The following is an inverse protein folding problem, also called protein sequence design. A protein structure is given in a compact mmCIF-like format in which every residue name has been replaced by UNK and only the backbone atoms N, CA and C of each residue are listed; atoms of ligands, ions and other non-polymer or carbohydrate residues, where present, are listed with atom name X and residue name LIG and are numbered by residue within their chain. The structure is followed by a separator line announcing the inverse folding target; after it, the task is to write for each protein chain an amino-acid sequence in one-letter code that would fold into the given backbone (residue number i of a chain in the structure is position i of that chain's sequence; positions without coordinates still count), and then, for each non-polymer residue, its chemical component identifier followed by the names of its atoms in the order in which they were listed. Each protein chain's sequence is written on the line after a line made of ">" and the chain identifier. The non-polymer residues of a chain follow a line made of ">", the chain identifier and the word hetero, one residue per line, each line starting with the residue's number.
data_IF_238776657459
#
_entry.id   IF_238776657459
#
_cell.length_a   1.000
_cell.length_b   1.000
_cell.length_c   1.000
_cell.angle_alpha   90.00
_cell.angle_beta   90.00
_cell.angle_gamma   90.00
#
_symmetry.space_group_name_H-M   'P 1'
#
loop_
_entity.id
_entity.type
_entity.pdbx_description
1 polymer ?
#
# COMPACT_ATOMS: atom_id res chain seq x y z
N UNK A 1 13.43 3.54 -3.76
CA UNK A 1 12.70 3.17 -5.33
C UNK A 1 11.07 2.29 -4.64
N UNK A 2 9.79 2.92 -5.35
CA UNK A 2 9.05 2.00 -4.61
C UNK A 2 8.83 0.88 -5.96
N UNK A 3 8.03 -0.16 -5.04
CA UNK A 3 8.36 -1.40 -5.92
C UNK A 3 7.14 -1.36 -7.03
N UNK A 4 7.21 -2.07 -7.86
CA UNK A 4 6.24 -2.42 -9.49
C UNK A 4 5.43 -3.49 -8.97
N UNK A 5 5.55 -4.46 -7.96
CA UNK A 5 4.01 -5.10 -7.45
C UNK A 5 3.63 -4.01 -6.60
N UNK A 6 2.24 -4.55 -6.30
CA UNK A 6 1.68 -4.48 -5.40
C UNK A 6 0.53 -5.12 -5.12
N UNK A 7 0.08 -5.56 -3.41
CA UNK A 7 -1.41 -6.37 -3.07
C UNK A 7 -1.51 -4.90 -3.12
N UNK A 8 -3.30 -5.13 -3.65
CA UNK A 8 -4.03 -4.17 -2.58
C UNK A 8 -5.23 -5.10 -2.27
N UNK A 9 -5.12 -4.81 -1.02
CA UNK A 9 -6.01 -5.98 0.00
C UNK A 9 -7.68 -4.55 0.05
N UNK A 10 -8.59 -5.94 0.48
CA UNK A 10 -9.77 -5.59 0.93
C UNK A 10 -10.20 -6.58 1.86
N UNK A 11 -11.63 -6.25 2.52
CA UNK A 11 -12.26 -7.66 3.49
C UNK A 11 -12.00 -8.83 2.96
N UNK A 12 -12.31 -9.02 2.02
CA UNK A 12 -12.35 -10.31 0.76
C UNK A 12 -11.64 -11.03 0.07
N UNK A 13 -10.96 -9.72 -0.94
CA UNK A 13 -10.41 -10.01 -1.86
C UNK A 13 -8.75 -9.19 -1.63
N UNK A 14 -7.37 -9.76 -2.40
CA UNK A 14 -6.42 -9.26 -2.74
C UNK A 14 -6.21 -9.31 -4.76
N UNK A 15 -5.91 -7.77 -4.78
CA UNK A 15 -5.66 -7.78 -5.84
C UNK A 15 -4.37 -7.39 -6.36
N UNK A 16 -3.47 -8.27 -6.92
CA UNK A 16 -2.12 -8.10 -7.81
C UNK A 16 -2.29 -7.07 -8.58
N UNK A 17 -1.37 -5.86 -8.61
CA UNK A 17 -0.59 -4.75 -9.68
C UNK A 17 0.72 -5.25 -9.81
N UNK A 18 1.05 -5.14 -11.36
CA UNK A 18 2.10 -4.63 -11.74
C UNK A 18 2.17 -2.99 -12.28
N UNK A 19 3.11 -2.15 -11.81
CA UNK A 19 3.44 -0.73 -12.41
C UNK A 19 4.55 -0.78 -13.76
N UNK A 20 4.34 -0.76 -14.84
CA UNK A 20 4.65 -0.37 -15.74
C UNK A 20 5.76 1.09 -16.00
N UNK A 21 4.52 2.56 -15.53
CA UNK A 21 5.31 3.36 -15.70
C UNK A 21 4.75 3.97 -14.62
N UNK A 22 5.35 5.39 -13.75
CA UNK A 22 5.06 5.72 -12.91
C UNK A 22 3.88 6.26 -12.74
N UNK A 23 2.45 5.94 -12.19
CA UNK A 23 1.22 5.93 -11.54
C UNK A 23 0.74 5.16 -12.39
N UNK A 24 1.40 4.70 -13.58
CA UNK A 24 0.21 3.63 -14.20
C UNK A 24 0.33 1.86 -13.81
N UNK A 25 -0.87 1.63 -12.73
CA UNK A 25 -0.68 -0.07 -12.56
C UNK A 25 -1.80 -0.53 -13.43
N UNK A 26 -1.16 -1.81 -13.86
CA UNK A 26 -2.26 -3.11 -14.36
C UNK A 26 -2.74 -4.22 -13.30
N UNK A 27 -3.68 -4.37 -12.95
CA UNK A 27 -4.16 -5.32 -11.94
C UNK A 27 -3.54 -6.65 -13.30
N UNK A 28 -2.73 -7.50 -12.61
CA UNK A 28 -2.83 -8.92 -13.37
C UNK A 28 -3.52 -9.97 -12.92
N UNK A 29 -4.70 -10.11 -11.66
CA UNK A 29 -5.34 -10.70 -10.91
C UNK A 29 -5.72 -10.65 -9.60
N UNK A 30 -7.15 -11.10 -9.27
CA UNK A 30 -7.76 -11.00 -8.31
C UNK A 30 -8.08 -12.54 -7.34
N UNK A 31 -7.48 -12.59 -6.00
CA UNK A 31 -8.25 -13.56 -5.28
C UNK A 31 -8.86 -13.46 -4.30
N UNK A 32 -9.32 -14.34 -3.59
CA UNK A 32 -10.51 -14.41 -2.65
C UNK A 32 -9.40 -15.25 -1.25
N UNK A 33 -9.31 -14.09 -0.13
CA UNK A 33 -8.40 -15.05 0.77
C UNK A 33 -8.70 -16.32 1.13
N UNK A 34 -10.02 -16.87 0.80
CA UNK A 34 -10.13 -18.18 1.13
C UNK A 34 -10.53 -19.25 -0.28
N UNK A 35 -10.60 -18.62 -1.50
CA UNK A 35 -11.19 -19.72 -2.47
C UNK A 35 -10.12 -20.85 -2.54
N UNK A 36 -10.69 -21.89 -2.91
CA UNK A 36 -9.75 -23.37 -3.30
C UNK A 36 -9.24 -23.07 -4.23
N UNK A 37 -7.88 -23.74 -4.35
CA UNK A 37 -6.59 -23.56 -5.31
C UNK A 37 -5.71 -21.75 -4.84
N UNK A 38 -6.35 -21.29 -3.90
CA UNK A 38 -5.26 -19.91 -3.63
C UNK A 38 -3.80 -20.28 -3.55
N UNK A 39 -3.22 -21.40 -3.45
CA UNK A 39 -1.68 -21.79 -3.35
C UNK A 39 -1.68 -21.97 -4.44
N UNK A 40 -2.14 -22.63 -5.43
CA UNK A 40 -1.69 -22.14 -7.03
C UNK A 40 -1.92 -21.35 -7.80
N UNK A 41 -3.26 -20.72 -7.72
CA UNK A 41 -3.12 -19.72 -8.33
C UNK A 41 -1.70 -18.09 -7.53
N UNK A 42 -1.22 -18.31 -6.24
CA UNK A 42 -0.50 -17.07 -5.58
C UNK A 42 1.09 -17.94 -6.42
N UNK A 43 1.32 -19.19 -6.49
CA UNK A 43 2.42 -19.74 -7.68
C UNK A 43 2.77 -19.51 -8.90
N UNK A 44 1.33 -19.24 -9.45
CA UNK A 44 1.19 -18.83 -11.11
C UNK A 44 1.61 -17.38 -11.23
N UNK A 45 1.09 -16.62 -10.19
CA UNK A 45 1.55 -14.84 -10.26
C UNK A 45 2.88 -14.80 -9.77
N UNK A 46 3.46 -15.41 -8.78
CA UNK A 46 4.91 -15.34 -8.89
C UNK A 46 5.60 -15.40 -9.66
N UNK A 47 5.10 -16.87 -10.59
CA UNK A 47 5.84 -17.30 -12.39
C UNK A 47 5.96 -15.77 -13.23
N UNK A 48 4.75 -14.98 -13.58
CA UNK A 48 4.38 -14.08 -13.65
C UNK A 48 4.90 -13.16 -13.25
N UNK A 49 5.02 -12.74 -12.59
CA UNK A 49 5.72 -11.72 -11.81
C UNK A 49 7.10 -11.48 -12.18
N UNK A 50 7.83 -12.68 -11.93
CA UNK A 50 9.70 -12.97 -12.60
C UNK A 50 8.95 -12.23 -13.86
N UNK A 51 8.50 -13.38 -14.63
CA UNK A 51 9.04 -12.81 -15.97
C UNK A 51 8.60 -11.79 -16.39
N UNK A 52 8.03 -11.17 -15.91
CA UNK A 52 8.27 -9.39 -16.14
C UNK A 52 9.40 -8.57 -15.24
N UNK A 53 10.16 -9.22 -14.81
CA UNK A 53 11.66 -8.78 -14.22
C UNK A 53 11.72 -8.51 -12.92
N UNK A 54 10.73 -9.03 -12.19
CA UNK A 54 10.65 -8.65 -10.88
C UNK A 54 11.20 -9.79 -9.97
N UNK A 55 12.25 -10.04 -10.12
CA UNK A 55 13.10 -10.95 -9.53
C UNK A 55 13.04 -10.78 -7.55
N UNK A 56 13.24 -9.97 -7.61
CA UNK A 56 13.24 -9.82 -5.84
C UNK A 56 12.01 -9.96 -4.83
N UNK A 57 10.98 -9.66 -5.72
CA UNK A 57 9.58 -10.01 -5.12
C UNK A 57 9.05 -8.42 -4.70
N UNK A 58 9.97 -7.89 -4.62
CA UNK A 58 9.49 -6.61 -3.92
C UNK A 58 8.39 -5.86 -3.90
N UNK A 59 7.38 -5.75 -2.79
CA UNK A 59 5.80 -5.58 -3.10
C UNK A 59 5.29 -4.54 -2.21
N UNK A 60 4.42 -3.69 -2.82
CA UNK A 60 3.97 -2.39 -1.72
C UNK A 60 2.75 -3.31 -1.43
N UNK A 61 2.46 -2.74 -0.31
CA UNK A 61 0.87 -3.22 0.74
C UNK A 61 0.37 -2.11 0.52
N UNK A 62 -0.95 -2.23 -0.25
CA UNK A 62 -1.89 -1.47 -0.15
C UNK A 62 -2.78 -1.60 1.41
N UNK A 63 -3.49 -1.14 1.98
CA UNK A 63 -4.02 -1.39 3.30
C UNK A 63 -5.74 -1.14 2.71
N UNK A 64 -6.92 -2.16 3.22
CA UNK A 64 -7.85 -1.46 3.40
C UNK A 64 -8.35 -0.62 3.84
N UNK A 65 -8.92 0.43 2.96
CA UNK A 65 -9.02 2.04 3.37
C UNK A 65 -10.17 2.08 4.30
N UNK A 66 -11.61 0.69 4.09
CA UNK A 66 -12.52 1.07 5.31
C UNK A 66 -11.86 0.81 6.62
N UNK A 67 -10.88 0.00 7.17
CA UNK A 67 -10.02 -0.02 7.84
C UNK A 67 -8.99 1.08 8.41
N UNK A 68 -9.03 1.86 7.96
CA UNK A 68 -8.11 3.29 8.26
C UNK A 68 -9.19 4.43 8.92
N UNK A 69 -8.59 4.53 10.12
CA UNK A 69 -9.22 5.71 10.59
C UNK A 69 -8.19 7.22 10.17
N UNK A 70 -9.03 8.21 9.40
CA UNK A 70 -8.44 9.40 9.21
C UNK A 70 -9.24 10.35 10.25
N UNK A 71 -8.03 11.14 11.30
CA UNK A 71 -8.85 12.29 12.13
C UNK A 71 -7.84 13.41 12.02
N UNK A 72 -7.72 14.99 12.12
CA UNK A 72 -7.44 15.88 11.97
C UNK A 72 -7.45 16.95 13.62
N UNK A 73 -6.74 17.25 14.16
CA UNK A 73 -6.38 18.77 15.05
C UNK A 73 -6.10 19.78 14.70
N UNK A 74 -6.74 20.53 15.54
CA UNK A 74 -5.90 22.13 15.10
C UNK A 74 -4.97 22.00 16.43
N UNK A 75 -3.90 22.91 15.99
CA UNK A 75 -2.36 23.42 16.85
C UNK A 75 -2.23 24.89 16.43
N UNK A 76 -2.55 25.16 15.45
CA UNK A 76 -2.00 26.66 15.20
C UNK A 76 -0.89 26.53 14.34
N UNK A 77 -0.07 27.86 13.61
CA UNK A 77 1.01 27.67 13.26
C UNK A 77 2.06 27.03 13.46
N UNK A 78 2.24 26.82 14.52
CA UNK A 78 3.82 26.44 14.92
C UNK A 78 4.04 24.82 15.01
N UNK A 79 4.28 24.93 13.20
CA UNK A 79 5.13 23.42 13.42
C UNK A 79 6.50 23.35 13.52
N UNK A 80 6.99 23.77 13.75
CA UNK A 80 8.83 24.40 14.40
C UNK A 80 8.47 23.57 15.87
N UNK A 81 7.58 23.07 16.34
CA UNK A 81 7.72 22.45 17.84
C UNK A 81 6.96 21.02 17.36
N UNK A 82 6.42 20.72 16.45
CA UNK A 82 5.47 19.36 16.20
C UNK A 82 6.67 17.91 15.95
N UNK A 83 6.70 17.24 16.69
CA UNK A 83 7.81 16.06 16.86
C UNK A 83 7.12 14.57 16.88
N UNK A 84 7.51 13.31 16.81
CA UNK A 84 6.67 12.26 17.00
C UNK A 84 6.15 11.91 18.35
N UNK A 85 7.17 12.41 19.43
CA UNK A 85 6.60 12.31 20.65
C UNK A 85 5.00 13.37 21.17
N UNK A 86 5.03 14.57 20.27
CA UNK A 86 3.64 15.39 20.63
C UNK A 86 2.86 15.01 19.45
N UNK A 87 3.14 14.58 18.58
CA UNK A 87 1.77 13.73 17.34
C UNK A 87 1.31 12.96 17.75
N UNK A 88 1.94 11.62 18.72
CA UNK A 88 1.19 10.40 19.87
C UNK A 88 0.71 11.47 20.87
N UNK A 89 0.93 12.46 21.45
CA UNK A 89 0.08 13.02 22.45
C UNK A 89 -1.00 13.53 21.80
N UNK A 90 -0.61 13.97 20.29
CA UNK A 90 -2.29 15.05 20.02
C UNK A 90 -3.30 13.94 19.50
N UNK A 91 -3.20 12.50 19.21
CA UNK A 91 -3.71 11.30 18.50
C UNK A 91 -4.63 10.70 19.66
N UNK A 92 -3.40 10.69 20.57
CA UNK A 92 -4.35 10.47 22.39
C UNK A 92 -5.39 10.79 23.01
N UNK A 93 -5.03 12.30 22.37
CA UNK A 93 -6.63 13.29 23.13
C UNK A 93 -7.82 13.43 22.03
N UNK A 94 -7.24 12.98 20.71
CA UNK A 94 -8.51 12.99 20.13
C UNK A 94 -8.81 11.03 19.56
N UNK A 95 -8.07 9.86 20.46
CA UNK A 95 -8.85 8.71 20.22
C UNK A 95 -9.55 8.25 20.98
N UNK A 96 -10.75 8.18 20.77
CA UNK A 96 -12.01 7.43 21.69
C UNK A 96 -11.16 6.01 21.73
N UNK A 97 -10.74 4.87 20.90
CA UNK A 97 -10.56 4.10 21.60
C UNK A 97 -9.10 3.64 21.91
N UNK A 98 -8.36 2.59 22.37
CA UNK A 98 -6.80 2.48 22.80
C UNK A 98 -6.66 2.70 21.91
N UNK A 99 -5.65 3.38 20.81
CA UNK A 99 -4.83 3.57 20.31
C UNK A 99 -3.57 2.60 20.59
N UNK A 100 -3.03 1.59 21.44
CA UNK A 100 -2.12 0.78 22.16
C UNK A 100 -1.82 -0.16 21.51
N UNK A 101 -2.33 -0.42 20.17
CA UNK A 101 -2.37 -1.72 19.18
C UNK A 101 -2.51 -0.78 17.85
N UNK A 102 -2.30 -0.21 17.64
CA UNK A 102 -2.31 0.49 16.08
C UNK A 102 -0.63 1.29 15.43
N UNK A 103 -0.93 0.79 13.93
CA UNK A 103 0.21 1.86 13.81
C UNK A 103 -0.77 3.01 12.86
N UNK A 104 0.09 3.96 12.61
CA UNK A 104 -0.40 5.55 12.59
C UNK A 104 0.72 6.23 11.42
N UNK A 105 0.45 6.87 10.71
CA UNK A 105 1.27 7.81 9.97
C UNK A 105 0.43 9.56 10.26
N UNK A 106 1.47 10.53 10.48
CA UNK A 106 0.88 11.82 10.81
C UNK A 106 1.44 12.80 9.59
N UNK A 107 0.62 14.12 9.30
CA UNK A 107 1.40 15.28 9.01
C UNK A 107 0.74 16.34 9.46
N UNK A 108 1.64 17.20 9.06
CA UNK A 108 1.21 18.75 9.25
C UNK A 108 0.84 19.62 8.21
N UNK A 109 -0.08 20.39 8.34
CA UNK A 109 -0.59 21.26 6.96
C UNK A 109 -1.55 22.18 7.78
N UNK A 110 -1.64 23.80 7.38
CA UNK A 110 -2.44 24.65 7.13
C UNK A 110 -2.75 24.74 9.02
N UNK A 111 -1.89 24.03 10.10
CA UNK A 111 -1.51 24.71 11.34
C UNK A 111 -3.33 23.20 12.25
N UNK A 112 -3.07 22.64 11.54
CA UNK A 112 -3.77 21.38 11.80
C UNK A 112 -2.48 19.69 11.50
N UNK A 113 -2.65 18.78 12.89
CA UNK A 113 -2.18 17.61 12.43
C UNK A 113 -3.14 16.61 11.90
N UNK A 114 -2.52 16.66 11.14
CA UNK A 114 -3.71 14.88 10.28
C UNK A 114 -3.37 13.71 10.50
N UNK A 115 -3.90 12.19 11.09
CA UNK A 115 -3.49 11.45 11.46
C UNK A 115 -3.85 10.19 10.56
N UNK A 116 -3.31 9.04 9.89
CA UNK A 116 -3.61 7.89 9.69
C UNK A 116 -3.98 6.90 10.81
N UNK A 117 -4.77 6.27 10.88
CA UNK A 117 -4.25 5.17 11.97
C UNK A 117 -5.32 4.27 11.74
N UNK A 118 -4.42 2.84 11.53
CA UNK A 118 -4.55 1.04 11.44
C UNK A 118 -4.58 0.32 12.43
N UNK A 119 -5.28 -0.32 12.98
CA UNK A 119 -4.95 -1.52 13.80
C UNK A 119 -3.65 -2.68 13.48
N UNK A 120 -2.86 -2.13 14.53
CA UNK A 120 -1.48 -3.36 14.09
C UNK A 120 -1.57 -4.37 13.75
N UNK A 121 -2.78 -5.52 13.91
CA UNK A 121 -2.95 -6.84 13.21
C UNK A 121 -3.55 -7.04 11.97
N UNK A 122 -4.31 -5.78 11.38
CA UNK A 122 -5.02 -5.69 10.05
C UNK A 122 -3.60 -5.44 9.31
N UNK A 123 -2.56 -5.11 9.58
CA UNK A 123 -1.40 -4.13 8.97
C UNK A 123 -0.22 -5.84 8.93
N UNK A 124 -0.31 -6.44 10.03
CA UNK A 124 0.40 -7.81 10.01
C UNK A 124 -0.26 -9.00 9.51
N UNK A 125 -1.52 -9.05 9.44
CA UNK A 125 -1.93 -9.71 8.41
C UNK A 125 -1.64 -9.78 6.99
N UNK A 126 -1.69 -8.88 6.43
CA UNK A 126 -1.08 -8.14 4.84
C UNK A 126 0.07 -8.61 4.78
N UNK A 127 0.75 -8.62 5.61
CA UNK A 127 2.21 -8.59 5.73
C UNK A 127 2.74 -10.45 5.40
N UNK A 128 1.97 -10.70 6.69
CA UNK A 128 2.10 -12.47 6.65
C UNK A 128 1.52 -13.15 5.49
N UNK A 129 0.12 -12.41 4.41
CA UNK A 129 0.21 -13.19 3.79
C UNK A 129 0.76 -12.59 2.26
N UNK A 130 1.65 -11.68 2.69
CA UNK A 130 2.36 -11.41 1.05
C UNK A 130 3.86 -12.08 1.91
N UNK A 131 4.19 -12.73 2.64
CA UNK A 131 5.30 -13.60 3.05
C UNK A 131 4.72 -14.88 3.00
N UNK A 132 3.85 -15.24 3.15
CA UNK A 132 3.35 -16.83 3.19
C UNK A 132 3.70 -17.08 1.70
N UNK A 133 3.43 -16.37 0.99
CA UNK A 133 3.14 -16.66 -0.80
C UNK A 133 4.80 -16.30 -1.18
N UNK A 134 5.90 -15.73 -0.60
CA UNK A 134 6.61 -15.57 -0.90
C UNK A 134 6.63 -14.59 -1.62
N UNK A 135 6.05 -13.49 -1.42
CA UNK A 135 6.56 -12.14 -1.71
C UNK A 135 7.05 -11.37 -0.96
N UNK A 136 7.73 -10.43 -1.24
CA UNK A 136 8.63 -9.31 -0.29
C UNK A 136 8.13 -8.04 0.17
N UNK A 137 7.33 -7.91 1.30
CA UNK A 137 6.74 -6.60 1.53
C UNK A 137 8.08 -5.76 2.03
N UNK A 138 7.95 -4.71 1.01
CA UNK A 138 9.26 -3.47 1.45
C UNK A 138 8.51 -1.98 2.04
N UNK A 139 7.36 -1.95 1.02
CA UNK A 139 6.31 -0.42 1.73
C UNK A 139 4.85 -1.11 2.17
N UNK A 140 4.40 -1.00 3.43
CA UNK A 140 2.96 -0.43 3.25
C UNK A 140 2.11 0.38 3.60
N UNK A 141 1.16 0.95 3.27
CA UNK A 141 0.23 1.91 3.07
C UNK A 141 -0.65 2.11 3.24
N UNK A 142 -1.68 3.39 3.26
CA UNK A 142 -3.01 3.50 3.16
C UNK A 142 -3.07 4.29 1.98
N UNK A 143 -4.00 4.38 1.17
CA UNK A 143 -4.20 5.24 0.18
C UNK A 143 -5.87 5.97 0.38
N UNK A 144 -6.27 7.10 1.06
CA UNK A 144 -7.43 7.70 1.49
C UNK A 144 -8.35 7.83 0.22
N UNK A 145 -9.67 7.58 0.39
CA UNK A 145 -10.79 7.27 -0.46
C UNK A 145 -10.94 8.92 -0.58
N UNK A 146 -10.42 9.89 -0.04
CA UNK A 146 -11.54 11.00 0.26
C UNK A 146 -9.72 11.97 -0.05
N UNK A 147 -10.17 13.22 -0.51
CA UNK A 147 -9.11 14.48 -0.44
C UNK A 147 -8.68 15.10 0.60
N UNK A 148 -9.42 14.61 1.33
CA UNK A 148 -9.42 15.12 2.99
C UNK A 148 -7.89 14.93 3.93
N UNK A 149 -7.75 13.66 3.53
CA UNK A 149 -6.29 13.62 3.95
C UNK A 149 -4.72 13.98 3.29
N UNK A 150 -5.26 14.68 1.90
CA UNK A 150 -4.24 15.05 1.25
C UNK A 150 -3.09 14.13 0.81
N UNK A 151 -2.90 13.25 1.31
CA UNK A 151 -1.81 12.21 0.70
C UNK A 151 -1.78 10.44 1.03
N UNK A 152 -0.74 10.24 0.88
CA UNK A 152 -0.62 8.83 0.85
C UNK A 152 -0.54 8.77 2.48
N UNK A 153 -0.94 7.52 3.27
CA UNK A 153 -0.33 7.24 4.76
C UNK A 153 0.56 6.20 4.36
N UNK A 154 1.45 6.34 4.97
CA UNK A 154 2.93 5.42 5.08
C UNK A 154 2.79 4.79 6.77
N UNK A 155 2.50 3.68 6.71
CA UNK A 155 2.55 3.19 7.53
C UNK A 155 3.55 1.88 8.47
N UNK A 156 4.30 1.60 7.29
CA UNK A 156 6.02 1.00 7.33
C UNK A 156 6.89 0.51 6.24
N UNK A 157 8.24 1.35 6.28
CA UNK A 157 9.22 0.80 5.55
C UNK A 157 9.85 -0.80 5.88
N UNK A 158 9.84 -1.73 5.52
CA UNK A 158 10.37 -2.85 5.65
C UNK A 158 12.24 -2.31 4.89
N UNK A 159 12.84 -3.02 5.81
CA UNK A 159 14.53 -2.31 6.33
C UNK A 159 15.23 -3.25 5.28
N UNK A 160 14.46 -3.36 4.46
CA UNK A 160 15.55 -4.25 2.90
C UNK A 160 15.87 -3.29 1.60
N UNK A 161 15.09 -1.95 1.41
CA UNK A 161 15.28 -0.77 0.33
C UNK A 161 15.79 0.73 1.58
N UNK A 162 16.71 1.51 0.85
CA UNK A 162 16.83 2.30 0.86
C UNK A 162 15.39 3.16 -0.03
N UNK A 163 14.01 2.89 0.25
CA UNK A 163 13.02 3.94 0.45
C UNK A 163 12.92 5.16 0.52
N UNK A 164 13.31 5.69 -0.64
CA UNK A 164 12.90 7.57 -0.39
C UNK A 164 11.74 7.02 -0.07
N UNK A 165 10.84 7.89 0.89
CA UNK A 165 9.95 8.25 1.25
C UNK A 165 9.11 9.37 0.81
N UNK A 166 9.97 10.53 0.54
CA UNK A 166 9.58 11.70 0.39
C UNK A 166 8.70 12.10 -0.91
N UNK A 167 8.96 11.26 -1.57
CA UNK A 167 8.75 11.37 -3.19
C UNK A 167 7.14 11.03 -3.04
N UNK A 168 6.38 10.06 -2.19
CA UNK A 168 5.33 9.59 -2.06
C UNK A 168 4.56 9.71 -1.69
N UNK A 169 5.15 11.03 -0.65
CA UNK A 169 4.04 11.81 0.14
C UNK A 169 3.39 12.87 -0.88
N UNK A 170 4.10 13.60 -1.97
CA UNK A 170 3.55 14.78 -2.83
C UNK A 170 3.28 13.69 -3.55
N UNK A 171 3.05 13.00 -4.33
CA UNK A 171 2.16 12.34 -5.76
C UNK A 171 1.02 11.18 -5.47
N UNK A 172 -0.37 11.45 -4.84
CA UNK A 172 -1.29 10.46 -4.42
C UNK A 172 -1.50 9.98 -6.10
N UNK A 173 -1.61 9.95 -7.07
CA UNK A 173 -1.55 9.95 -8.33
C UNK A 173 -0.44 8.23 -8.43
N UNK A 174 0.55 8.47 -7.85
CA UNK A 174 1.78 7.38 -7.94
C UNK A 174 0.80 6.24 -7.39
N UNK A 175 -0.33 6.25 -6.94
CA UNK A 175 -0.75 5.02 -5.88
C UNK A 175 -2.17 5.32 -6.73
N UNK A 176 -2.74 6.05 -7.54
CA UNK A 176 -4.14 5.88 -7.80
C UNK A 176 -4.05 4.19 -9.14
N UNK A 177 -4.52 3.31 -8.47
CA UNK A 177 -5.05 1.65 -8.80
C UNK A 177 -5.73 1.67 -9.38
N UNK A 178 -6.20 2.34 -10.13
CA UNK A 178 -7.32 2.34 -10.65
C UNK A 178 -7.19 1.26 -12.27
N UNK A 179 -8.01 0.10 -11.85
CA UNK A 179 -7.76 -1.22 -12.52
C UNK A 179 -7.57 -1.15 -14.11
N UNK A 180 -6.45 -0.73 -14.79
CA UNK A 180 -6.41 -0.92 -16.10
C UNK A 180 -6.19 -2.65 -16.29
N UNK A 181 -6.90 -2.97 -16.77
CA UNK A 181 -6.83 -4.68 -17.42
C UNK A 181 -5.73 -4.67 -17.88
N UNK A 182 -4.40 -5.39 -18.06
CA UNK A 182 -3.25 -6.11 -18.54
C UNK A 182 -4.25 -6.35 -20.27
N UNK A 183 -3.28 -6.19 -21.07
CA UNK A 183 -3.55 -6.79 -22.73
C UNK A 183 -3.55 -8.38 -22.08
N UNK A 184 -4.13 -9.07 -22.81
CA UNK A 184 -4.16 -10.46 -22.83
C UNK A 184 -2.90 -10.56 -23.52
N UNK A 185 -1.96 -11.30 -23.04
CA UNK A 185 -0.57 -11.31 -23.66
C UNK A 185 -1.09 -11.96 -25.03
N UNK A 186 -1.31 -11.45 -26.41
CA UNK A 186 -1.32 -11.78 -27.75
C UNK A 186 -0.10 -12.79 -27.51
N UNK A 187 -0.81 -14.39 -28.06
CA UNK A 187 0.31 -15.25 -28.24
C UNK A 187 0.41 -14.84 -29.68
N UNK A 188 2.21 -14.61 -29.54
CA UNK A 188 2.59 -14.56 -30.78
C UNK A 188 3.07 -16.01 -31.10
N UNK A 189 1.77 -16.09 -31.76
CA UNK A 189 2.14 -17.50 -32.75
C UNK A 189 2.78 -17.05 -34.09
N UNK A 190 3.92 -17.81 -33.82
CA UNK A 190 4.91 -17.86 -34.74
C UNK A 190 4.01 -17.45 -36.32
N UNK A 191 4.22 -16.74 -37.14
CA UNK A 191 4.10 -17.42 -38.52
C UNK A 191 5.64 -16.78 -39.20
N UNK A 192 6.37 -17.14 -39.29
CA UNK A 192 6.93 -17.45 -40.72
C UNK A 192 6.63 -17.85 -42.15
N UNK A 193 6.94 -16.96 -42.66
CA UNK A 193 6.21 -17.09 -44.13
C UNK A 193 7.74 -16.39 -44.71
N UNK A 194 8.09 -17.24 -45.35
CA UNK A 194 9.07 -17.80 -46.20
C UNK A 194 9.65 -16.89 -47.44
#
# INVERSE_FOLDING_TARGET
>A
MIPNLAFKFSYTMVHLFHRKKAGIWFMMDSVHHGEPGLNQKMKKLKRNAIQLGEANLATLLVLPSNEISYSNIVIGQNQGKLTPKKAKQYLEQISNESTRDSSHDWFFEDGRVHFAVIPTKTMEKAIEFSEKYGFKPSLTVGIPQSKKYGRVAIFKVHSSNNIDVSDLKQSPSEFEMDAVKLPKSASRDSQIIY
#
